data_IF_949865684430
#
_entry.id   IF_949865684430
#
_cell.length_a   1.000
_cell.length_b   1.000
_cell.length_c   1.000
_cell.angle_alpha   90.00
_cell.angle_beta   90.00
_cell.angle_gamma   90.00
#
_symmetry.space_group_name_H-M   'P 1'
#
loop_
_entity.id
_entity.type
_entity.pdbx_description
1 polymer ?
#
# COMPACT_ATOMS: atom_id res chain seq x y z
N UNK A 1 17.94 -1.47 1.71
CA UNK A 1 18.42 -1.55 0.22
C UNK A 1 19.33 -2.40 -0.73
N UNK A 2 19.57 -2.54 -2.24
CA UNK A 2 20.26 -3.30 -2.37
C UNK A 2 21.74 -3.66 -1.74
N UNK A 3 22.52 -2.70 -1.54
CA UNK A 3 23.65 -2.41 -0.78
C UNK A 3 23.16 -3.92 0.50
N UNK A 4 22.20 -3.26 1.55
CA UNK A 4 22.46 -4.05 2.76
C UNK A 4 21.64 -5.89 2.32
N UNK A 5 21.21 -5.89 0.93
CA UNK A 5 21.18 -7.61 0.88
C UNK A 5 21.94 -7.70 0.22
N UNK A 6 22.65 -7.11 -0.28
CA UNK A 6 24.00 -8.72 -0.87
C UNK A 6 24.64 -8.41 0.68
N UNK A 7 25.09 -7.98 1.36
CA UNK A 7 26.42 -7.88 2.74
C UNK A 7 25.23 -9.11 3.41
N UNK A 8 24.03 -9.16 3.39
CA UNK A 8 23.28 -10.21 4.20
C UNK A 8 23.30 -11.26 3.43
N UNK A 9 23.46 -11.51 2.12
CA UNK A 9 23.13 -12.70 1.11
C UNK A 9 24.54 -13.40 1.42
N UNK A 10 25.40 -12.73 1.65
CA UNK A 10 27.04 -13.25 1.90
C UNK A 10 27.41 -14.17 3.52
N UNK A 11 25.99 -13.94 4.32
CA UNK A 11 25.95 -14.77 5.50
C UNK A 11 24.76 -15.38 5.49
N UNK A 12 24.01 -15.90 4.57
CA UNK A 12 22.95 -16.85 4.10
C UNK A 12 23.36 -18.15 3.74
N UNK A 13 22.82 -19.56 4.30
CA UNK A 13 23.23 -20.59 3.92
C UNK A 13 22.33 -21.27 3.38
N UNK A 14 21.48 -20.34 2.82
CA UNK A 14 20.34 -21.18 1.78
C UNK A 14 20.11 -20.52 0.35
N UNK A 15 19.63 -20.80 -0.52
CA UNK A 15 19.51 -20.31 -2.20
C UNK A 15 18.35 -19.03 -2.14
N UNK A 16 18.86 -18.03 -3.00
CA UNK A 16 18.20 -16.84 -3.17
C UNK A 16 18.49 -17.10 -4.75
N UNK A 17 16.76 -16.82 -5.16
CA UNK A 17 16.68 -16.83 -6.53
C UNK A 17 15.92 -15.53 -6.87
N UNK A 18 16.24 -15.15 -8.26
CA UNK A 18 15.08 -14.12 -8.81
C UNK A 18 15.79 -14.09 -10.41
N UNK A 19 14.52 -14.25 -11.39
CA UNK A 19 14.82 -14.18 -12.73
C UNK A 19 14.83 -13.25 -13.61
N UNK A 20 14.44 -11.56 -12.86
CA UNK A 20 13.90 -10.89 -13.64
C UNK A 20 14.50 -9.25 -13.11
N UNK A 21 15.32 -9.41 -12.33
CA UNK A 21 16.22 -8.47 -11.88
C UNK A 21 17.86 -8.32 -11.81
N UNK A 22 18.50 -7.26 -12.39
CA UNK A 22 19.75 -7.09 -12.93
C UNK A 22 19.72 -6.11 -12.79
N UNK A 23 21.58 -6.13 -12.44
CA UNK A 23 22.26 -5.31 -11.97
C UNK A 23 22.47 -3.68 -13.54
N UNK A 24 22.96 -2.67 -13.42
CA UNK A 24 22.94 -1.73 -14.31
C UNK A 24 23.71 -2.18 -15.62
N UNK A 25 25.04 -3.25 -15.73
CA UNK A 25 25.57 -4.10 -16.38
C UNK A 25 24.53 -5.03 -17.16
N UNK A 26 23.38 -5.34 -16.81
CA UNK A 26 23.02 -6.07 -17.30
C UNK A 26 22.70 -7.76 -16.62
N UNK A 27 23.97 -7.72 -15.87
CA UNK A 27 24.26 -9.19 -15.06
C UNK A 27 22.99 -9.45 -13.81
N UNK A 28 22.89 -10.94 -13.48
CA UNK A 28 21.38 -11.36 -12.75
C UNK A 28 22.24 -11.14 -11.32
N UNK A 29 21.36 -11.02 -10.97
CA UNK A 29 21.58 -9.99 -8.98
C UNK A 29 21.59 -11.31 -8.33
N UNK A 30 20.71 -12.27 -8.45
CA UNK A 30 21.09 -13.72 -8.55
C UNK A 30 20.66 -14.93 -9.29
N UNK A 31 20.51 -15.95 -8.77
CA UNK A 31 20.79 -17.42 -9.31
C UNK A 31 19.40 -17.32 -10.08
N UNK A 32 18.86 -17.36 -10.62
CA UNK A 32 17.45 -17.45 -11.62
C UNK A 32 16.74 -18.46 -10.98
N UNK A 33 17.08 -19.88 -11.48
CA UNK A 33 17.08 -20.86 -10.75
C UNK A 33 17.61 -22.02 -10.20
N UNK A 34 17.10 -23.04 -9.21
CA UNK A 34 17.74 -24.26 -8.59
C UNK A 34 16.33 -25.27 -9.32
N UNK A 35 17.51 -26.73 -8.90
CA UNK A 35 16.73 -27.54 -9.00
C UNK A 35 17.17 -28.54 -7.86
N UNK A 36 16.47 -28.97 -6.48
CA UNK A 36 16.38 -29.37 -5.70
C UNK A 36 16.00 -31.15 -5.61
N UNK A 37 17.06 -31.74 -5.58
CA UNK A 37 16.71 -33.43 -5.70
C UNK A 37 16.28 -33.86 -4.65
N UNK A 38 15.00 -34.28 -4.43
CA UNK A 38 14.94 -35.14 -2.56
C UNK A 38 15.42 -36.40 -2.56
N UNK A 39 15.42 -36.87 -1.67
CA UNK A 39 15.86 -38.02 -0.78
C UNK A 39 15.28 -39.19 -2.02
N UNK A 40 13.99 -39.06 -2.33
CA UNK A 40 13.26 -40.00 -3.00
C UNK A 40 14.07 -40.24 -4.31
N UNK A 41 14.75 -39.13 -4.83
CA UNK A 41 14.69 -39.18 -6.24
C UNK A 41 14.14 -37.79 -6.94
N UNK A 42 12.99 -37.26 -6.59
CA UNK A 42 11.85 -36.45 -6.86
C UNK A 42 13.09 -34.95 -7.37
N UNK A 43 12.68 -34.28 -8.09
CA UNK A 43 13.32 -33.24 -8.63
C UNK A 43 12.20 -32.27 -8.84
N UNK A 44 12.92 -30.90 -8.13
CA UNK A 44 11.77 -30.09 -7.64
C UNK A 44 12.32 -28.63 -8.29
N UNK A 45 12.14 -28.29 -9.27
CA UNK A 45 12.55 -26.67 -9.95
C UNK A 45 12.16 -25.92 -9.51
N UNK A 46 12.90 -25.11 -9.32
CA UNK A 46 12.33 -23.74 -8.17
C UNK A 46 12.99 -22.17 -9.12
N UNK A 47 12.30 -21.11 -9.68
CA UNK A 47 12.61 -20.12 -10.70
C UNK A 47 12.29 -18.94 -9.32
N UNK A 48 12.99 -17.51 -9.46
CA UNK A 48 12.17 -16.53 -8.51
C UNK A 48 11.89 -15.23 -9.39
N UNK A 49 10.58 -14.77 -8.98
CA UNK A 49 10.47 -13.61 -9.89
C UNK A 49 10.31 -12.72 -8.87
N UNK A 50 10.32 -11.55 -8.94
CA UNK A 50 10.31 -10.16 -8.08
C UNK A 50 9.68 -9.15 -8.90
N UNK A 51 8.26 -9.12 -7.90
CA UNK A 51 7.60 -7.73 -8.94
C UNK A 51 8.02 -6.32 -9.59
N UNK A 52 7.70 -6.34 -10.84
CA UNK A 52 8.07 -4.89 -11.75
C UNK A 52 7.87 -3.95 -10.58
N UNK A 53 6.72 -3.84 -10.37
CA UNK A 53 6.51 -2.59 -9.08
C UNK A 53 7.47 -1.93 -8.24
N UNK A 54 8.16 -2.97 -7.81
CA UNK A 54 9.58 -2.27 -6.79
C UNK A 54 10.08 -1.00 -7.60
N UNK A 55 10.26 -1.00 -8.93
CA UNK A 55 10.28 0.46 -9.17
C UNK A 55 9.42 2.18 -9.21
N UNK A 56 8.05 1.16 -8.46
CA UNK A 56 7.65 2.59 -7.69
C UNK A 56 7.34 2.16 -6.42
N UNK A 57 7.42 1.10 -5.90
CA UNK A 57 6.95 0.81 -4.76
C UNK A 57 8.15 0.74 -3.44
N UNK A 58 9.24 0.86 -3.82
CA UNK A 58 10.76 1.05 -3.27
C UNK A 58 10.94 1.88 -3.02
N UNK A 59 11.69 2.67 -2.28
CA UNK A 59 12.63 3.94 -2.13
C UNK A 59 13.38 3.91 -3.18
N UNK A 60 13.50 4.64 -4.84
CA UNK A 60 14.38 4.99 -5.78
C UNK A 60 15.78 4.92 -5.24
N UNK A 61 15.65 5.60 -4.25
CA UNK A 61 17.64 5.29 -3.72
C UNK A 61 18.23 4.11 -3.27
N UNK A 62 17.09 3.56 -2.79
CA UNK A 62 17.85 2.14 -2.55
C UNK A 62 17.60 0.70 -3.42
N UNK A 63 17.19 1.42 -4.56
CA UNK A 63 17.23 0.28 -5.93
C UNK A 63 18.09 0.71 -6.85
N UNK A 64 18.51 2.01 -6.88
CA UNK A 64 19.72 2.49 -7.55
C UNK A 64 19.87 1.77 -8.16
N UNK A 65 20.78 1.52 -10.15
CA UNK A 65 21.26 0.74 -10.66
C UNK A 65 20.74 -0.78 -10.54
N UNK A 66 19.37 -1.11 -10.03
CA UNK A 66 18.80 -2.33 -10.29
C UNK A 66 17.71 -1.93 -12.02
N UNK A 67 17.77 -2.86 -12.71
CA UNK A 67 16.77 -2.82 -13.62
C UNK A 67 15.94 -4.35 -13.57
N UNK A 68 14.40 -3.66 -13.90
CA UNK A 68 13.28 -4.79 -13.40
C UNK A 68 13.32 -4.88 -14.80
N UNK A 69 13.32 -6.61 -15.23
CA UNK A 69 12.39 -6.99 -16.84
C UNK A 69 10.76 -7.07 -16.31
N UNK A 70 9.65 -6.78 -17.30
CA UNK A 70 8.83 -6.14 -17.14
C UNK A 70 7.47 -7.36 -18.04
N UNK A 71 8.63 -8.59 -18.62
CA UNK A 71 8.43 -9.14 -19.82
C UNK A 71 8.29 -10.42 -19.03
N UNK A 72 7.48 -10.32 -17.84
CA UNK A 72 7.00 -11.76 -17.10
C UNK A 72 7.11 -13.08 -17.31
N UNK A 73 6.43 -12.81 -18.92
CA UNK A 73 6.74 -14.36 -19.54
C UNK A 73 7.38 -14.50 -20.08
N UNK A 74 8.19 -13.76 -20.69
CA UNK A 74 9.68 -14.46 -21.74
C UNK A 74 10.39 -14.79 -20.52
N UNK A 75 10.17 -13.99 -19.13
CA UNK A 75 11.20 -14.67 -18.00
C UNK A 75 10.96 -15.93 -17.99
N UNK A 76 9.18 -16.21 -17.47
CA UNK A 76 9.17 -17.69 -17.26
C UNK A 76 9.20 -18.60 -18.36
N UNK A 77 9.07 -18.48 -19.39
CA UNK A 77 9.03 -19.13 -20.57
C UNK A 77 10.77 -19.91 -20.59
N UNK A 78 11.79 -18.89 -20.64
CA UNK A 78 13.03 -19.23 -20.65
C UNK A 78 13.27 -20.04 -19.11
N UNK A 79 12.87 -19.89 -17.98
CA UNK A 79 13.18 -20.74 -16.20
C UNK A 79 12.54 -22.11 -16.88
N UNK A 80 11.01 -22.18 -17.29
CA UNK A 80 10.31 -23.67 -17.66
C UNK A 80 11.56 -24.19 -18.91
N UNK A 81 12.16 -23.41 -19.59
CA UNK A 81 12.84 -24.05 -20.65
C UNK A 81 14.15 -24.97 -19.96
N UNK A 82 14.60 -23.97 -18.95
CA UNK A 82 15.30 -24.39 -18.23
C UNK A 82 15.54 -25.71 -16.91
N UNK A 83 14.37 -25.49 -16.49
CA UNK A 83 13.66 -26.88 -15.74
C UNK A 83 12.77 -28.25 -16.59
N UNK A 84 12.73 -27.92 -17.68
CA UNK A 84 12.40 -28.81 -18.35
C UNK A 84 12.18 -30.56 -18.07
N UNK A 85 13.20 -30.73 -17.45
CA UNK A 85 13.88 -31.81 -16.87
C UNK A 85 13.67 -32.13 -15.45
N UNK A 86 12.62 -31.36 -14.63
CA UNK A 86 12.65 -31.87 -13.19
C UNK A 86 11.09 -31.95 -12.96
N UNK A 87 10.56 -33.32 -12.23
CA UNK A 87 9.70 -33.31 -11.99
C UNK A 87 8.07 -32.51 -11.88
N UNK A 88 8.65 -31.56 -10.77
CA UNK A 88 7.65 -30.19 -10.80
C UNK A 88 8.51 -29.25 -10.79
N UNK A 89 7.77 -28.29 -11.03
CA UNK A 89 8.19 -26.66 -11.30
C UNK A 89 7.52 -25.74 -10.92
N UNK A 90 7.95 -24.93 -9.81
CA UNK A 90 7.34 -24.11 -8.67
C UNK A 90 8.19 -22.11 -9.20
N UNK A 91 7.21 -21.63 -9.01
CA UNK A 91 7.75 -20.37 -9.11
C UNK A 91 7.41 -19.77 -7.64
N UNK A 92 8.61 -19.18 -7.36
CA UNK A 92 8.68 -18.38 -5.79
C UNK A 92 8.51 -17.08 -6.23
N UNK A 93 7.29 -16.11 -6.04
CA UNK A 93 7.07 -15.23 -6.68
C UNK A 93 6.80 -13.87 -5.38
N UNK A 94 7.08 -12.73 -5.82
CA UNK A 94 6.56 -11.56 -4.80
C UNK A 94 5.96 -10.72 -6.14
N UNK A 95 4.86 -11.44 -6.59
CA UNK A 95 3.86 -10.66 -7.59
C UNK A 95 2.57 -9.85 -6.96
N UNK A 96 2.00 -10.58 -6.07
CA UNK A 96 1.03 -10.30 -5.31
C UNK A 96 -0.01 -10.97 -6.31
N UNK A 97 -1.47 -10.88 -5.66
CA UNK A 97 -2.77 -11.09 -6.29
C UNK A 97 -4.08 -10.01 -6.26
N UNK A 98 -3.53 -8.96 -5.87
CA UNK A 98 -4.33 -7.72 -5.84
C UNK A 98 -4.50 -6.98 -7.36
N UNK A 99 -5.66 -6.64 -7.48
CA UNK A 99 -5.95 -5.99 -8.88
C UNK A 99 -5.17 -4.71 -9.12
N UNK A 100 -4.27 -4.11 -7.90
CA UNK A 100 -3.60 -2.72 -7.85
C UNK A 100 -2.05 -3.40 -8.58
N UNK A 101 -1.99 -4.40 -8.81
CA UNK A 101 -0.28 -5.03 -8.91
C UNK A 101 -0.78 -5.91 -10.46
N UNK A 102 -1.23 -5.38 -11.42
CA UNK A 102 -1.61 -5.67 -12.72
C UNK A 102 -1.09 -4.76 -13.10
N UNK A 103 -0.45 -5.33 -14.78
CA UNK A 103 -0.53 -6.49 -15.11
C UNK A 103 0.62 -7.48 -14.55
N UNK A 104 0.90 -7.27 -13.17
CA UNK A 104 2.28 -8.08 -12.93
C UNK A 104 1.64 -9.23 -11.59
N UNK A 105 0.75 -9.44 -11.81
CA UNK A 105 -0.21 -10.17 -10.43
C UNK A 105 0.48 -12.19 -11.32
N UNK A 106 1.01 -12.53 -9.77
CA UNK A 106 0.91 -13.92 -10.04
C UNK A 106 -0.21 -14.54 -11.08
N UNK A 107 -1.51 -14.23 -10.89
CA UNK A 107 -2.69 -14.89 -12.18
C UNK A 107 -2.01 -14.11 -13.17
N UNK A 108 -1.68 -13.39 -13.59
CA UNK A 108 -0.98 -12.98 -14.80
C UNK A 108 -0.23 -13.82 -15.31
N UNK A 109 0.66 -13.60 -14.27
CA UNK A 109 1.95 -14.60 -15.02
C UNK A 109 1.56 -16.33 -15.04
N UNK A 110 0.77 -16.85 -14.20
CA UNK A 110 0.26 -18.19 -14.42
C UNK A 110 -0.44 -18.60 -15.70
N UNK A 111 -1.50 -17.23 -15.98
CA UNK A 111 -2.20 -17.11 -17.54
C UNK A 111 -1.33 -17.06 -18.60
N UNK A 112 -0.23 -16.64 -18.62
CA UNK A 112 0.82 -16.19 -19.39
C UNK A 112 1.66 -17.17 -19.19
N UNK A 113 2.26 -17.89 -18.99
CA UNK A 113 3.20 -18.75 -19.03
C UNK A 113 2.48 -20.32 -18.89
N UNK A 114 2.34 -21.03 -19.67
CA UNK A 114 2.14 -22.53 -19.38
C UNK A 114 3.23 -23.29 -18.72
N UNK A 115 3.10 -24.42 -18.09
CA UNK A 115 4.24 -25.48 -17.28
C UNK A 115 4.21 -24.83 -15.65
N UNK A 116 3.88 -24.15 -15.25
CA UNK A 116 4.27 -23.64 -13.98
C UNK A 116 3.50 -24.59 -12.55
N UNK A 117 3.77 -25.63 -12.33
CA UNK A 117 2.99 -26.83 -11.63
C UNK A 117 2.25 -25.78 -9.92
N UNK A 118 3.12 -24.74 -9.59
CA UNK A 118 2.79 -24.16 -8.34
C UNK A 118 3.05 -22.67 -8.41
N UNK A 119 2.77 -21.73 -7.29
CA UNK A 119 3.12 -20.77 -7.53
C UNK A 119 3.05 -20.35 -5.57
N UNK A 120 3.95 -19.97 -5.08
CA UNK A 120 4.53 -19.56 -3.87
C UNK A 120 4.64 -18.41 -4.06
N UNK A 121 3.54 -17.42 -3.59
CA UNK A 121 3.45 -15.42 -3.90
C UNK A 121 3.72 -14.77 -2.60
N UNK A 122 3.61 -13.95 -2.26
CA UNK A 122 3.92 -12.92 -1.36
C UNK A 122 3.02 -11.35 -1.56
N UNK A 123 3.41 -10.33 -1.50
CA UNK A 123 3.47 -8.78 -1.51
C UNK A 123 1.96 -8.49 -1.02
N UNK A 124 1.21 -9.41 -1.54
CA UNK A 124 -0.68 -8.78 -1.21
C UNK A 124 -0.54 -9.20 0.28
N UNK A 125 -0.03 -9.58 0.70
CA UNK A 125 -0.09 -10.30 2.44
C UNK A 125 -1.82 -10.95 2.51
N UNK A 126 -2.08 -11.54 1.15
CA UNK A 126 -3.16 -12.58 1.08
C UNK A 126 -2.94 -13.47 2.00
N UNK A 127 -4.52 -13.89 2.34
CA UNK A 127 -4.54 -15.35 3.01
C UNK A 127 -5.11 -16.55 2.03
N UNK A 128 -4.80 -17.03 1.07
CA UNK A 128 -4.91 -17.92 0.31
C UNK A 128 -4.13 -19.44 0.23
N UNK A 129 -5.13 -20.80 0.04
CA UNK A 129 -4.18 -22.26 -0.21
C UNK A 129 -4.12 -22.38 -2.07
N UNK A 130 -5.24 -21.29 -2.49
CA UNK A 130 -5.64 -21.43 -4.05
C UNK A 130 -5.65 -20.38 -4.60
N UNK A 131 -5.66 -20.09 -5.19
CA UNK A 131 -6.30 -18.84 -6.47
C UNK A 131 -7.92 -18.96 -6.37
N UNK A 132 -8.32 -17.69 -6.43
CA UNK A 132 -9.77 -17.78 -6.44
C UNK A 132 -10.55 -18.44 -7.88
N UNK A 133 -10.31 -18.67 -8.76
CA UNK A 133 -10.08 -19.73 -9.67
C UNK A 133 -9.85 -21.28 -9.53
N UNK A 134 -9.47 -21.28 -8.67
CA UNK A 134 -8.88 -22.77 -7.90
C UNK A 134 -7.29 -23.49 -8.47
N UNK A 135 -6.82 -21.54 -9.11
CA UNK A 135 -5.39 -21.58 -9.45
C UNK A 135 -4.16 -22.34 -8.09
N UNK A 136 -3.22 -22.85 -8.94
CA UNK A 136 -2.34 -23.24 -8.03
C UNK A 136 -1.43 -22.37 -7.26
N UNK A 137 -1.98 -21.28 -6.78
CA UNK A 137 -1.35 -20.08 -6.08
C UNK A 137 -1.81 -19.93 -4.54
N UNK A 138 -0.66 -19.71 -3.96
CA UNK A 138 -0.61 -20.18 -2.41
C UNK A 138 0.06 -18.53 -1.97
N UNK A 139 -0.59 -18.05 -1.18
CA UNK A 139 -0.27 -16.94 -0.02
C UNK A 139 -0.49 -16.89 1.18
N UNK A 140 0.54 -16.58 2.16
CA UNK A 140 0.28 -17.21 3.65
C UNK A 140 0.08 -16.26 4.56
N UNK A 141 -0.13 -14.80 3.79
CA UNK A 141 -0.09 -14.08 4.76
C UNK A 141 0.77 -13.37 5.11
N UNK A 142 1.07 -12.53 6.27
CA UNK A 142 1.69 -11.55 7.14
C UNK A 142 2.01 -12.26 8.50
N UNK A 143 3.08 -11.78 8.71
CA UNK A 143 3.81 -11.61 10.64
C UNK A 143 3.79 -13.51 11.08
N UNK A 144 3.95 -14.04 10.18
CA UNK A 144 4.36 -15.86 10.23
C UNK A 144 2.68 -16.07 10.64
N UNK A 145 1.50 -15.45 10.00
CA UNK A 145 0.20 -16.13 10.30
C UNK A 145 0.24 -17.80 9.91
N UNK A 146 0.52 -17.59 8.63
CA UNK A 146 0.65 -19.33 8.26
C UNK A 146 2.07 -19.79 7.55
N UNK A 147 1.56 -21.21 7.85
CA UNK A 147 2.66 -21.85 7.06
C UNK A 147 2.10 -22.57 5.81
N UNK A 148 2.83 -22.34 4.90
CA UNK A 148 2.39 -23.41 3.53
C UNK A 148 2.83 -24.51 3.73
N UNK A 149 2.02 -25.37 2.90
CA UNK A 149 2.41 -27.13 3.37
C UNK A 149 2.52 -27.15 1.88
N UNK A 150 2.93 -28.15 0.81
CA UNK A 150 2.46 -28.40 -0.59
C UNK A 150 3.38 -30.25 -0.20
N UNK A 151 2.21 -30.81 -0.50
CA UNK A 151 2.67 -32.68 -0.56
C UNK A 151 3.10 -32.86 -1.99
N UNK A 152 4.21 -33.56 -2.39
CA UNK A 152 4.25 -34.17 -3.99
C UNK A 152 4.13 -35.33 -3.58
N UNK A 153 3.16 -36.14 -3.98
CA UNK A 153 4.00 -38.03 -4.35
C UNK A 153 4.86 -38.31 -4.90
N UNK A 154 5.57 -39.25 -5.03
CA UNK A 154 7.05 -39.44 -4.74
C UNK A 154 6.55 -40.90 -5.93
N UNK A 155 5.68 -41.07 -5.73
CA UNK A 155 5.75 -41.99 -7.27
C UNK A 155 4.69 -41.52 -8.58
N UNK A 156 3.79 -40.42 -8.38
CA UNK A 156 3.05 -39.57 -9.63
C UNK A 156 4.21 -38.63 -9.83
N UNK A 157 5.01 -38.06 -9.37
CA UNK A 157 5.60 -37.01 -9.05
C UNK A 157 4.67 -36.00 -9.42
N UNK A 158 3.91 -35.28 -8.55
CA UNK A 158 3.04 -34.63 -8.89
C UNK A 158 2.45 -34.06 -7.83
N UNK A 159 2.08 -32.47 -7.65
CA UNK A 159 1.49 -32.48 -6.15
C UNK A 159 0.15 -32.83 -6.29
N UNK A 160 -0.21 -33.39 -4.92
CA UNK A 160 -1.16 -34.10 -4.35
C UNK A 160 -1.87 -32.90 -3.96
N UNK A 161 -1.53 -32.79 -2.66
CA UNK A 161 -2.21 -31.60 -1.83
C UNK A 161 -1.76 -30.07 -1.62
N UNK A 162 -2.05 -28.89 -0.87
CA UNK A 162 -1.47 -27.91 -0.80
C UNK A 162 -2.26 -27.34 0.51
N UNK A 163 -2.00 -27.05 1.70
CA UNK A 163 -3.07 -26.31 2.34
C UNK A 163 -2.06 -25.38 3.24
N UNK A 164 -2.42 -24.17 4.19
CA UNK A 164 -2.61 -23.80 5.33
C UNK A 164 -2.73 -24.01 6.67
N UNK A 165 -1.19 -24.06 7.20
CA UNK A 165 -1.33 -24.12 9.02
C UNK A 165 -1.06 -22.74 9.58
N UNK A 166 -2.23 -22.29 10.23
CA UNK A 166 -2.48 -21.53 11.05
C UNK A 166 -1.79 -21.31 12.12
N UNK A 167 -0.17 -20.73 12.42
CA UNK A 167 0.42 -20.55 13.37
C UNK A 167 -0.35 -19.71 14.41
N UNK A 168 -0.81 -20.29 15.94
CA UNK A 168 -1.46 -19.94 16.89
C UNK A 168 -0.28 -19.61 18.04
N UNK A 169 -1.11 -18.60 19.15
CA UNK A 169 -0.52 -18.03 20.24
C UNK A 169 0.23 -19.58 21.11
N UNK A 170 -0.20 -20.60 21.33
CA UNK A 170 -0.08 -21.86 21.87
C UNK A 170 0.76 -23.23 20.88
N UNK A 171 1.21 -22.63 19.86
CA UNK A 171 2.01 -22.86 18.48
C UNK A 171 3.39 -23.40 19.36
N UNK A 172 4.17 -24.48 19.57
CA UNK A 172 5.47 -24.87 20.22
C UNK A 172 6.72 -24.09 19.60
N UNK A 173 7.12 -23.22 19.97
CA UNK A 173 8.27 -22.94 19.58
C UNK A 173 9.87 -23.63 19.85
N UNK A 174 10.64 -22.99 18.69
CA UNK A 174 12.14 -23.73 18.97
C UNK A 174 12.38 -22.77 20.20
N UNK A 175 13.38 -23.30 21.25
CA UNK A 175 13.82 -22.15 22.26
C UNK A 175 14.81 -21.98 21.99
N UNK A 176 15.77 -21.93 21.08
CA UNK A 176 16.91 -21.62 20.51
C UNK A 176 16.62 -20.54 19.69
N UNK A 177 15.67 -20.63 18.46
CA UNK A 177 15.20 -19.35 17.99
C UNK A 177 14.66 -17.89 19.17
N UNK A 178 13.71 -18.52 20.17
CA UNK A 178 12.73 -17.76 20.93
C UNK A 178 13.53 -16.80 22.10
N UNK A 179 14.61 -17.54 22.01
CA UNK A 179 15.89 -17.55 22.92
C UNK A 179 16.48 -15.84 22.04
N UNK A 180 16.80 -16.21 20.95
CA UNK A 180 17.57 -15.09 19.85
C UNK A 180 16.72 -13.62 19.86
N UNK A 181 14.94 -14.29 19.67
CA UNK A 181 14.16 -12.94 19.36
C UNK A 181 13.71 -12.45 20.57
N UNK A 182 13.80 -13.32 21.93
CA UNK A 182 13.80 -12.51 23.16
C UNK A 182 14.84 -11.28 23.38
N UNK A 183 16.10 -11.71 23.00
CA UNK A 183 17.25 -10.66 22.91
C UNK A 183 17.16 -9.00 21.93
N UNK A 184 16.50 -9.40 21.21
CA UNK A 184 15.90 -8.08 19.79
C UNK A 184 15.01 -7.96 20.34
N UNK A 185 13.91 -8.15 20.92
CA UNK A 185 12.65 -7.87 22.10
C UNK A 185 13.44 -7.10 23.17
N UNK A 186 13.82 -7.07 23.48
CA UNK A 186 14.17 -6.30 25.28
C UNK A 186 15.21 -5.63 24.78
N UNK A 187 16.04 -5.29 23.61
CA UNK A 187 16.68 -4.36 23.33
C UNK A 187 15.82 -3.26 22.78
N UNK A 188 14.61 -3.25 22.21
CA UNK A 188 13.83 -2.84 21.30
C UNK A 188 12.85 -2.03 22.52
N UNK A 189 12.47 -3.33 23.53
CA UNK A 189 11.56 -2.22 24.91
C UNK A 189 12.32 -1.51 25.50
N UNK A 190 13.95 -1.96 25.54
CA UNK A 190 14.70 -1.12 26.59
C UNK A 190 15.05 0.54 25.93
N UNK A 191 14.85 0.55 23.89
CA UNK A 191 15.50 1.66 23.30
C UNK A 191 14.05 2.77 23.42
N UNK A 192 12.63 2.00 23.08
CA UNK A 192 11.32 2.34 22.74
C UNK A 192 10.38 2.48 23.53
N UNK A 193 10.35 1.42 24.15
CA UNK A 193 9.14 1.22 25.60
C UNK A 193 8.72 1.99 26.56
N UNK A 194 9.56 3.54 26.32
CA UNK A 194 9.27 4.35 27.76
C UNK A 194 8.12 4.88 27.14
N UNK A 195 6.98 4.98 27.49
CA UNK A 195 5.11 5.41 27.58
C UNK A 195 5.71 6.81 27.51
N UNK A 196 5.68 7.83 26.32
CA UNK A 196 5.10 9.11 26.48
C UNK A 196 3.90 10.08 26.37
N UNK A 197 3.13 9.02 25.96
CA UNK A 197 1.48 9.69 25.65
C UNK A 197 0.72 8.82 25.85
N UNK A 198 -0.64 9.11 26.28
CA UNK A 198 -1.73 8.51 26.24
C UNK A 198 -2.95 8.23 25.02
N UNK A 199 -3.40 7.71 24.72
CA UNK A 199 -4.56 7.49 23.69
C UNK A 199 -6.03 7.23 24.54
N UNK A 200 -7.34 8.34 24.21
CA UNK A 200 -8.20 8.09 24.75
C UNK A 200 -9.54 7.22 23.52
N UNK A 201 -8.73 6.98 22.75
CA UNK A 201 -9.47 6.41 20.89
C UNK A 201 -8.93 5.35 20.61
N UNK A 202 -9.11 4.44 20.01
CA UNK A 202 -8.26 3.63 19.08
C UNK A 202 -8.15 4.46 17.59
N UNK A 203 -6.94 4.12 16.80
CA UNK A 203 -6.61 4.44 15.91
C UNK A 203 -6.48 3.32 14.83
N UNK A 204 -7.64 3.51 13.58
CA UNK A 204 -7.44 2.73 12.91
C UNK A 204 -6.36 2.09 11.78
N UNK A 205 -5.45 1.09 12.46
CA UNK A 205 -4.40 0.66 11.60
C UNK A 205 -4.28 -0.49 10.43
N UNK A 206 -5.48 -0.88 9.54
CA UNK A 206 -6.51 -1.58 9.03
C UNK A 206 -5.75 -1.48 7.57
N UNK A 207 -5.34 -2.55 6.68
CA UNK A 207 -5.13 -2.39 5.63
C UNK A 207 -6.85 -1.72 5.03
N UNK A 208 -7.41 -3.12 5.07
CA UNK A 208 -8.75 -2.76 3.98
C UNK A 208 -9.89 -4.01 4.68
N UNK A 209 -11.49 -3.83 4.59
CA UNK A 209 -11.75 -3.08 4.24
C UNK A 209 -11.78 -1.59 5.24
N UNK A 210 -12.29 -0.64 5.14
CA UNK A 210 -12.42 0.46 5.29
C UNK A 210 -11.28 1.05 6.58
N UNK A 211 -10.24 0.69 5.63
CA UNK A 211 -8.85 0.92 6.34
C UNK A 211 -8.43 1.96 5.60
N UNK A 212 -6.59 1.85 5.83
CA UNK A 212 -5.67 3.20 5.51
C UNK A 212 -5.36 3.01 3.86
N UNK A 213 -6.16 1.80 2.90
CA UNK A 213 -5.35 1.89 1.97
C UNK A 213 -7.03 2.07 1.03
N UNK A 214 -8.13 2.20 1.18
CA UNK A 214 -9.72 1.73 0.27
C UNK A 214 -10.48 3.31 1.46
N UNK A 215 -10.13 3.74 2.06
CA UNK A 215 -10.67 4.64 2.91
C UNK A 215 -9.76 5.70 3.74
N UNK A 216 -10.80 7.00 4.16
CA UNK A 216 -9.84 7.88 5.20
C UNK A 216 -9.85 6.99 6.55
N UNK A 217 -8.92 7.30 7.64
CA UNK A 217 -8.51 6.74 8.64
C UNK A 217 -8.50 7.62 9.58
N UNK A 218 -8.84 7.63 11.11
CA UNK A 218 -8.97 8.49 12.43
C UNK A 218 -7.04 8.55 12.62
N UNK A 219 -6.19 7.73 12.16
CA UNK A 219 -4.77 7.45 12.43
C UNK A 219 -4.32 7.76 10.76
N UNK A 220 -4.64 7.83 9.49
CA UNK A 220 -4.25 8.95 8.65
C UNK A 220 -4.41 10.20 8.68
N UNK A 221 -5.72 10.50 9.96
CA UNK A 221 -5.81 12.20 9.92
C UNK A 221 -4.80 12.19 11.30
N UNK A 222 -4.12 11.94 12.05
CA UNK A 222 -3.31 12.31 12.82
C UNK A 222 -2.49 12.15 12.00
N UNK A 223 -1.61 11.28 11.59
CA UNK A 223 -0.42 11.10 11.07
C UNK A 223 -0.25 12.80 10.00
N UNK A 224 -0.87 13.24 9.30
CA UNK A 224 -1.18 14.20 8.29
C UNK A 224 -1.22 14.92 9.17
N UNK A 225 -2.11 15.28 9.88
CA UNK A 225 -2.12 16.80 10.79
C UNK A 225 -0.78 16.96 11.56
N UNK A 226 -0.09 15.87 12.08
CA UNK A 226 1.49 15.96 12.44
C UNK A 226 2.35 16.58 12.01
N UNK A 227 2.10 15.35 10.17
CA UNK A 227 3.20 16.30 9.07
C UNK A 227 3.24 17.86 8.81
N UNK A 228 1.27 17.90 8.44
CA UNK A 228 1.16 19.75 8.15
C UNK A 228 1.76 20.51 9.30
N UNK A 229 1.41 20.20 11.00
CA UNK A 229 1.77 20.81 11.51
C UNK A 229 3.24 21.18 12.00
N UNK A 230 4.26 20.18 11.51
CA UNK A 230 5.68 20.32 11.80
C UNK A 230 6.09 21.35 10.74
N UNK A 231 5.79 21.22 9.41
CA UNK A 231 6.42 22.06 8.38
C UNK A 231 5.80 23.51 8.74
N UNK A 232 4.02 23.52 8.95
CA UNK A 232 4.28 25.04 10.15
C UNK A 232 4.78 25.78 10.64
N UNK A 233 5.67 24.78 11.72
CA UNK A 233 6.39 25.50 12.81
C UNK A 233 7.33 26.22 12.61
N UNK A 234 7.42 26.25 10.67
CA UNK A 234 8.67 26.72 9.89
C UNK A 234 8.01 27.59 9.03
N UNK A 235 7.05 28.28 8.47
CA UNK A 235 5.86 28.55 7.33
C UNK A 235 6.84 29.41 6.86
N UNK A 236 7.40 30.55 7.42
CA UNK A 236 8.27 31.05 6.54
C UNK A 236 9.52 30.85 5.69
N UNK A 237 9.40 29.85 5.56
CA UNK A 237 10.66 29.17 4.16
C UNK A 237 9.59 28.30 3.38
N UNK A 238 7.88 28.73 3.51
CA UNK A 238 6.97 28.28 2.03
C UNK A 238 7.15 29.21 1.18
N UNK A 239 6.79 28.71 -0.44
CA UNK A 239 7.10 30.26 -0.92
C UNK A 239 5.52 30.29 -1.58
N UNK A 240 4.44 29.92 -1.06
CA UNK A 240 3.16 29.86 -1.32
C UNK A 240 2.05 30.24 0.16
N UNK A 241 1.56 30.92 0.08
CA UNK A 241 0.21 31.16 1.11
C UNK A 241 0.13 29.45 2.14
N UNK A 242 -0.39 30.31 3.50
CA UNK A 242 -0.91 29.06 4.82
C UNK A 242 -1.76 28.41 4.36
N UNK A 243 -2.78 29.22 3.14
CA UNK A 243 -3.82 28.39 3.14
C UNK A 243 -3.86 27.63 1.42
N UNK A 244 -2.84 27.22 0.91
CA UNK A 244 -2.10 26.55 0.05
C UNK A 244 -1.18 25.96 0.04
N UNK A 245 -1.16 25.34 2.04
CA UNK A 245 -0.12 24.01 2.06
C UNK A 245 -1.37 23.41 2.53
N UNK A 246 -0.78 21.87 2.04
CA UNK A 246 -1.59 20.52 2.75
C UNK A 246 -0.97 19.53 2.70
N UNK A 247 -1.22 18.61 4.03
CA UNK A 247 -0.61 17.11 3.82
C UNK A 247 -1.05 16.06 2.83
N UNK A 248 -0.46 14.58 2.35
CA UNK A 248 -0.98 14.13 1.69
C UNK A 248 0.51 12.83 2.61
N UNK A 249 -0.46 11.70 2.69
CA UNK A 249 0.84 10.77 3.24
C UNK A 249 0.26 9.75 2.36
N UNK A 250 0.42 8.43 1.79
CA UNK A 250 0.12 7.09 1.20
C UNK A 250 -0.12 6.27 2.38
N UNK A 251 -1.57 5.08 1.94
CA UNK A 251 -1.89 4.73 3.24
C UNK A 251 -0.93 3.52 3.50
N UNK A 252 -0.60 3.21 2.70
CA UNK A 252 0.19 1.95 2.46
C UNK A 252 1.43 1.70 3.33
N UNK A 253 2.44 3.36 3.40
CA UNK A 253 3.04 3.99 4.69
C UNK A 253 2.59 3.46 6.16
N UNK A 254 1.40 3.20 6.57
CA UNK A 254 0.85 3.61 7.65
C UNK A 254 0.08 1.39 8.27
N UNK A 255 1.02 0.79 8.90
CA UNK A 255 1.64 -0.16 9.43
C UNK A 255 0.82 -1.00 10.40
N UNK A 256 0.05 -0.14 11.73
CA UNK A 256 -0.26 -0.72 12.70
C UNK A 256 -1.62 0.30 13.59
N UNK A 257 -2.44 -0.11 14.12
CA UNK A 257 -2.89 0.35 14.92
C UNK A 257 -2.75 0.95 16.15
N UNK A 258 -3.01 2.48 16.86
CA UNK A 258 -2.94 2.66 17.98
C UNK A 258 -3.78 2.20 18.91
N UNK A 259 -3.46 1.41 19.98
CA UNK A 259 -4.74 0.68 21.17
C UNK A 259 -5.04 2.58 21.96
N UNK A 260 -6.05 2.28 22.66
CA UNK A 260 -6.59 2.87 23.96
C UNK A 260 -5.40 2.37 24.77
N UNK A 261 -5.11 3.29 25.46
CA UNK A 261 -3.94 3.12 26.41
C UNK A 261 -2.72 3.98 26.47
N UNK A 262 -1.56 3.70 27.22
CA UNK A 262 -0.15 4.41 27.11
C UNK A 262 -0.22 4.16 25.70
N UNK A 263 0.81 4.90 25.34
CA UNK A 263 1.75 4.82 23.46
C UNK A 263 2.96 5.07 24.26
N UNK A 264 3.42 3.83 23.34
CA UNK A 264 5.31 4.24 23.26
C UNK A 264 5.83 4.85 22.24
N UNK A 265 7.11 5.12 21.96
CA UNK A 265 7.77 5.35 20.88
C UNK A 265 7.82 4.15 20.00
N UNK A 266 8.10 2.64 20.14
CA UNK A 266 7.76 1.48 19.94
C UNK A 266 6.42 1.71 19.36
N UNK A 267 5.55 1.50 19.43
CA UNK A 267 4.21 2.13 19.03
C UNK A 267 4.15 2.81 17.75
N UNK A 268 4.36 4.18 18.09
CA UNK A 268 4.82 4.91 16.79
C UNK A 268 5.70 4.34 15.52
N UNK A 269 6.71 3.52 15.69
CA UNK A 269 7.57 3.78 14.95
C UNK A 269 7.03 1.80 14.18
N UNK A 270 6.10 1.04 15.41
CA UNK A 270 5.24 -0.38 14.56
C UNK A 270 4.04 0.37 13.34
N UNK A 271 3.87 1.85 13.81
CA UNK A 271 2.75 2.50 12.98
C UNK A 271 3.41 2.84 11.56
N UNK A 272 4.65 3.72 11.78
CA UNK A 272 5.63 3.76 10.87
C UNK A 272 7.18 3.45 10.32
N UNK A 273 6.87 2.33 10.02
CA UNK A 273 8.39 1.54 10.34
C UNK A 273 9.76 1.93 9.64
N UNK A 274 9.12 2.59 7.72
CA UNK A 274 9.91 3.43 7.10
C UNK A 274 11.46 4.04 7.34
N UNK A 275 10.89 5.10 8.47
CA UNK A 275 12.07 5.72 8.35
C UNK A 275 11.90 6.86 7.51
N UNK A 276 11.01 6.99 6.38
CA UNK A 276 10.41 8.00 5.29
C UNK A 276 10.79 9.63 6.04
N UNK A 277 11.51 10.70 5.58
CA UNK A 277 11.26 12.09 5.88
C UNK A 277 10.33 12.62 5.22
N UNK A 278 9.88 13.71 6.36
CA UNK A 278 8.99 14.72 5.40
C UNK A 278 9.68 15.23 4.24
N UNK A 279 9.12 15.68 3.39
CA UNK A 279 9.63 16.51 2.00
C UNK A 279 8.22 17.19 1.33
N UNK A 280 8.78 18.60 1.22
CA UNK A 280 7.83 19.64 0.75
C UNK A 280 8.32 19.92 -0.33
N UNK A 281 7.15 19.58 -1.67
CA UNK A 281 7.03 19.69 -2.78
C UNK A 281 6.28 20.61 -3.36
N UNK A 282 6.54 21.24 -4.28
CA UNK A 282 5.49 22.53 -4.85
C UNK A 282 4.83 22.31 -6.72
N UNK A 283 3.50 22.11 -6.19
CA UNK A 283 2.91 21.41 -7.77
C UNK A 283 1.61 22.00 -8.11
N UNK A 284 1.35 22.06 -9.35
CA UNK A 284 -0.06 22.99 -9.55
C UNK A 284 -1.45 22.38 -8.98
N UNK A 285 -2.20 22.75 -8.68
CA UNK A 285 -3.37 22.26 -8.57
C UNK A 285 -3.67 21.15 -9.97
N UNK A 286 -3.68 20.67 -11.05
CA UNK A 286 -3.84 19.94 -11.91
C UNK A 286 -2.83 18.46 -11.49
N UNK A 287 -1.56 18.66 -10.92
CA UNK A 287 -0.60 17.55 -10.73
C UNK A 287 -1.29 17.02 -9.14
N UNK A 288 -1.38 17.84 -8.38
CA UNK A 288 -2.46 17.41 -7.20
C UNK A 288 -3.59 16.94 -7.50
N UNK A 289 -4.49 17.13 -8.42
CA UNK A 289 -5.91 16.14 -8.42
C UNK A 289 -5.34 14.69 -9.40
N UNK A 290 -4.02 15.13 -10.48
CA UNK A 290 -3.65 13.91 -10.98
C UNK A 290 -3.53 12.78 -10.02
N UNK A 291 -2.14 13.08 -8.92
CA UNK A 291 -2.07 12.73 -8.12
C UNK A 291 -3.26 11.60 -7.22
N UNK A 292 -4.07 12.36 -6.95
CA UNK A 292 -5.38 11.88 -6.17
C UNK A 292 -6.37 10.87 -6.59
N UNK A 293 -6.29 11.10 -8.20
CA UNK A 293 -7.28 11.11 -9.04
C UNK A 293 -6.35 8.77 -9.19
N UNK A 294 -4.82 9.32 -9.52
CA UNK A 294 -3.82 7.84 -9.46
C UNK A 294 -4.15 7.42 -8.51
N UNK A 295 -4.12 7.79 -7.33
CA UNK A 295 -3.96 7.25 -5.52
C UNK A 295 -5.41 6.43 -5.55
N UNK A 296 -6.30 6.67 -5.85
CA UNK A 296 -7.36 6.24 -6.19
C UNK A 296 -8.72 5.57 -6.91
N UNK A 297 -7.96 5.21 -8.23
CA UNK A 297 -8.57 4.97 -9.30
C UNK A 297 -9.18 3.21 -9.12
N UNK A 298 -8.49 2.83 -8.29
CA UNK A 298 -9.08 1.10 -8.13
C UNK A 298 -10.63 0.94 -6.81
N UNK A 299 -10.71 2.09 -5.68
CA UNK A 299 -11.50 2.08 -5.25
C UNK A 299 -13.05 1.93 -5.30
N UNK A 300 -13.19 0.63 -5.02
CA UNK A 300 -13.25 0.29 -3.63
C UNK A 300 -12.16 -0.72 -3.30
N UNK A 301 -11.77 -0.98 -4.07
CA UNK A 301 -10.49 -2.35 -4.17
C UNK A 301 -8.97 -1.56 -3.44
N UNK A 302 -8.85 -1.87 -2.67
CA UNK A 302 -7.73 -1.51 -1.98
C UNK A 302 -6.39 -1.01 -2.85
N UNK A 303 -5.43 0.38 -2.18
CA UNK A 303 -4.34 0.53 -3.01
C UNK A 303 -3.30 0.97 -1.97
N UNK A 304 -1.83 0.23 -1.82
CA UNK A 304 -1.32 1.04 -1.33
C UNK A 304 -0.69 2.83 -1.39
N UNK A 305 -1.07 3.35 -2.76
CA UNK A 305 -1.01 4.74 -3.17
C UNK A 305 -2.37 5.42 -2.56
N UNK A 306 -3.52 4.87 -1.83
CA UNK A 306 -4.84 5.77 -1.15
C UNK A 306 -4.22 6.46 -0.39
N UNK A 307 -4.27 7.87 -0.32
CA UNK A 307 -4.11 9.21 0.03
C UNK A 307 -4.73 9.44 1.23
N UNK A 308 -4.38 9.61 2.59
CA UNK A 308 -4.62 9.91 3.74
C UNK A 308 -4.06 11.63 3.60
N UNK A 309 -5.02 12.40 4.17
CA UNK A 309 -4.80 13.98 3.83
C UNK A 309 -5.04 14.82 5.22
N UNK A 310 -4.61 16.06 4.95
CA UNK A 310 -4.68 16.70 6.10
C UNK A 310 -5.02 18.64 5.09
N UNK A 311 -5.76 19.72 5.28
CA UNK A 311 -5.95 20.90 4.81
C UNK A 311 -6.46 20.60 3.05
N UNK A 312 -6.84 19.23 2.65
CA UNK A 312 -7.64 18.58 1.86
C UNK A 312 -9.37 18.27 2.06
N UNK A 313 -9.71 18.65 1.39
CA UNK A 313 -11.18 17.64 1.53
C UNK A 313 -11.75 17.46 0.13
N UNK A 314 -11.95 15.92 -0.36
CA UNK A 314 -12.59 15.42 -1.06
C UNK A 314 -13.72 14.89 -1.46
N UNK A 315 -14.64 14.84 -2.91
CA UNK A 315 -14.45 13.42 -3.26
C UNK A 315 -14.40 12.15 -4.49
N UNK A 316 -14.56 11.40 -3.99
CA UNK A 316 -13.86 9.77 -4.96
C UNK A 316 -15.55 9.49 -5.54
N UNK A 317 -16.25 9.80 -6.87
CA UNK A 317 -16.93 9.17 -7.24
C UNK A 317 -17.19 7.94 -7.60
N UNK A 318 -17.12 6.70 -6.89
CA UNK A 318 -16.87 5.54 -7.42
C UNK A 318 -18.02 4.52 -8.22
N UNK A 319 -19.05 5.30 -8.12
CA UNK A 319 -20.00 4.89 -9.46
C UNK A 319 -19.64 5.49 -10.66
N UNK A 320 -18.96 6.60 -10.84
CA UNK A 320 -18.51 7.07 -12.46
C UNK A 320 -17.50 5.82 -12.93
N UNK A 321 -17.91 5.77 -14.60
CA UNK A 321 -16.98 4.74 -15.20
C UNK A 321 -15.74 5.59 -15.58
N UNK A 322 -14.48 4.94 -15.65
CA UNK A 322 -13.62 5.80 -15.98
C UNK A 322 -12.80 4.92 -16.98
N UNK A 323 -12.41 5.75 -18.31
CA UNK A 323 -11.91 5.42 -19.89
C UNK A 323 -10.71 4.31 -19.23
N UNK A 324 -11.09 3.25 -19.84
CA UNK A 324 -9.67 2.15 -19.50
C UNK A 324 -8.49 2.81 -20.45
N UNK A 325 -9.00 3.40 -21.65
CA UNK A 325 -7.67 3.62 -22.87
C UNK A 325 -7.28 4.96 -22.70
N UNK A 326 -7.45 5.75 -21.60
CA UNK A 326 -7.45 7.06 -20.94
C UNK A 326 -5.58 7.12 -21.38
N UNK A 327 -4.84 8.18 -21.15
CA UNK A 327 -4.01 8.59 -21.19
C UNK A 327 -2.87 7.68 -19.90
N UNK A 328 -1.83 7.46 -19.22
CA UNK A 328 -0.66 6.67 -18.64
C UNK A 328 0.49 7.10 -18.41
N UNK A 329 1.05 7.09 -17.34
CA UNK A 329 2.38 7.36 -16.75
C UNK A 329 3.66 6.85 -18.02
N UNK A 330 4.26 7.61 -18.91
CA UNK A 330 5.37 7.04 -19.18
C UNK A 330 6.38 5.96 -18.44
N UNK A 331 6.61 5.12 -18.32
CA UNK A 331 7.31 4.34 -18.12
C UNK A 331 7.45 3.81 -16.57
N UNK A 332 5.89 3.98 -16.29
CA UNK A 332 5.43 3.55 -14.79
C UNK A 332 5.33 2.26 -14.74
N UNK A 333 5.02 1.37 -13.75
CA UNK A 333 4.89 0.52 -13.11
C UNK A 333 3.01 0.86 -13.03
N UNK A 334 2.59 1.61 -12.30
CA UNK A 334 1.26 2.25 -12.43
C UNK A 334 0.44 1.62 -13.29
N UNK A 335 -0.84 0.75 -13.30
CA UNK A 335 -1.60 0.15 -13.23
C UNK A 335 -2.70 0.75 -13.92
N UNK A 336 -3.03 1.96 -13.38
CA UNK A 336 -4.49 2.65 -13.70
C UNK A 336 -3.91 3.93 -14.45
N UNK A 337 -4.60 4.52 -15.37
CA UNK A 337 -5.25 5.75 -15.83
C UNK A 337 -4.61 7.28 -15.39
N UNK A 338 -3.77 7.65 -16.37
CA UNK A 338 -3.26 9.04 -15.51
C UNK A 338 -4.28 9.96 -14.97
N UNK A 339 -5.48 10.23 -15.48
CA UNK A 339 -6.48 11.04 -15.38
C UNK A 339 -8.08 9.81 -15.41
N UNK A 340 -9.01 9.87 -14.01
CA UNK A 340 -10.27 9.02 -14.33
C UNK A 340 -11.07 9.83 -14.47
N UNK A 341 -11.26 10.79 -13.94
CA UNK A 341 -12.52 12.49 -13.84
C UNK A 341 -13.67 11.71 -12.60
N UNK A 342 -12.87 10.66 -11.59
CA UNK A 342 -13.54 10.53 -10.60
C UNK A 342 -13.06 11.12 -8.94
N UNK A 343 -12.22 12.12 -9.22
CA UNK A 343 -12.07 13.10 -7.27
C UNK A 343 -12.53 13.96 -8.13
N UNK A 344 -13.17 15.01 -7.43
CA UNK A 344 -13.46 16.15 -7.07
C UNK A 344 -12.85 16.91 -5.67
N UNK A 345 -11.89 17.52 -5.68
CA UNK A 345 -11.53 18.42 -4.54
C UNK A 345 -12.48 19.45 -4.34
N UNK A 346 -13.08 19.44 -2.90
CA UNK A 346 -14.10 20.37 -2.65
C UNK A 346 -13.83 21.27 -2.42
N UNK A 347 -12.39 21.50 -1.11
CA UNK A 347 -11.16 22.75 -0.85
C UNK A 347 -10.08 22.13 -0.71
N UNK A 348 -9.34 22.98 -0.43
CA UNK A 348 -7.89 23.45 0.47
C UNK A 348 -8.46 24.81 1.49
N UNK A 349 -8.09 23.72 2.45
CA UNK A 349 -8.39 24.58 3.53
C UNK A 349 -9.32 25.46 4.20
N UNK A 350 -10.51 24.98 3.48
CA UNK A 350 -11.98 25.80 3.21
C UNK A 350 -12.09 26.69 2.50
N UNK A 351 -11.20 26.39 1.37
CA UNK A 351 -11.26 27.35 0.01
C UNK A 351 -11.69 27.33 -0.84
N UNK A 352 -11.36 27.49 -2.08
CA UNK A 352 -12.09 27.09 -3.39
C UNK A 352 -11.09 26.62 -4.20
N UNK A 353 -10.96 25.01 -4.33
CA UNK A 353 -9.84 24.82 -5.43
C UNK A 353 -8.99 25.49 -6.73
N UNK A 354 -8.45 25.72 -7.11
CA UNK A 354 -7.68 25.86 -8.46
C UNK A 354 -6.75 25.31 -9.28
N UNK A 355 -7.09 24.84 -10.14
CA UNK A 355 -6.12 24.07 -10.92
C UNK A 355 -4.91 24.78 -11.17
N UNK A 356 -4.89 25.78 -11.78
CA UNK A 356 -3.78 26.63 -11.80
C UNK A 356 -2.97 27.24 -11.09
N UNK A 357 -3.27 26.96 -9.46
CA UNK A 357 -2.84 27.33 -8.23
C UNK A 357 -1.36 26.68 -8.40
N UNK A 358 -0.37 27.02 -7.84
CA UNK A 358 0.31 26.49 -6.83
C UNK A 358 0.55 26.19 -5.53
N UNK A 359 0.42 24.98 -5.10
CA UNK A 359 0.05 24.04 -3.94
C UNK A 359 1.63 23.90 -3.07
N UNK A 360 2.08 23.88 -1.79
CA UNK A 360 2.93 23.39 -1.27
C UNK A 360 1.80 22.19 -0.31
N UNK A 361 3.03 20.99 -1.41
CA UNK A 361 2.53 19.36 -0.75
C UNK A 361 3.58 18.86 0.27
N UNK A 362 3.18 18.76 1.50
CA UNK A 362 3.95 18.14 3.01
C UNK A 362 3.70 16.64 2.61
N UNK A 363 4.83 15.93 2.08
CA UNK A 363 4.18 14.19 1.68
C UNK A 363 5.78 13.59 2.37
N UNK A 364 5.70 12.68 2.19
CA UNK A 364 7.08 11.77 2.51
C UNK A 364 7.84 11.29 1.64
N UNK A 365 9.16 11.61 2.01
CA UNK A 365 10.32 11.42 0.12
C UNK A 365 9.79 10.43 -0.58
N UNK A 366 9.28 9.12 0.17
CA UNK A 366 9.10 7.77 -1.17
C UNK A 366 7.87 8.36 -2.21
N UNK A 367 6.62 9.44 -1.76
CA UNK A 367 6.05 9.58 -2.93
C UNK A 367 6.44 10.83 -3.29
N UNK A 368 7.07 11.79 -2.64
CA UNK A 368 7.95 12.92 -3.31
C UNK A 368 8.47 12.39 -4.74
N UNK A 369 9.32 11.68 -4.45
CA UNK A 369 10.10 10.65 -5.38
C UNK A 369 9.07 9.48 -6.60
N UNK A 370 8.10 9.90 -6.10
CA UNK A 370 6.73 9.37 -7.39
C UNK A 370 6.77 7.73 -6.67
N UNK A 371 6.72 7.72 -5.57
CA UNK A 371 6.53 6.04 -5.20
C UNK A 371 5.44 5.84 -5.02
N UNK A 372 4.98 4.42 -5.22
CA UNK A 372 3.15 4.42 -5.18
C UNK A 372 2.43 4.43 -6.29
N UNK A 373 1.36 5.16 -6.34
CA UNK A 373 0.78 6.00 -7.68
C UNK A 373 1.05 7.54 -8.04
N UNK A 374 2.14 8.46 -6.80
CA UNK A 374 2.43 9.70 -6.61
C UNK A 374 3.60 10.02 -8.07
N UNK A 375 2.74 9.40 -9.11
CA UNK A 375 4.30 9.93 -10.20
C UNK A 375 4.27 10.89 -10.62
N UNK A 376 2.96 11.99 -10.34
CA UNK A 376 2.72 13.12 -10.70
C UNK A 376 3.78 14.56 -9.69
N UNK A 377 4.06 13.68 -8.46
CA UNK A 377 4.99 14.58 -7.47
C UNK A 377 6.20 14.50 -8.17
N UNK A 378 6.72 13.45 -8.70
CA UNK A 378 8.36 13.14 -9.01
C UNK A 378 8.80 14.63 -10.19
N UNK A 379 7.61 14.46 -10.78
CA UNK A 379 7.84 15.86 -11.98
C UNK A 379 7.70 17.35 -11.07
N UNK A 380 8.03 17.24 -9.67
CA UNK A 380 7.95 18.81 -8.88
C UNK A 380 9.41 19.32 -9.17
N UNK A 381 9.29 21.06 -9.40
CA UNK A 381 10.34 21.04 -9.78
C UNK A 381 11.38 21.97 -8.84
N UNK A 382 10.62 22.40 -7.63
CA UNK A 382 10.84 22.50 -6.56
C UNK A 382 10.49 21.75 -5.22
N UNK A 383 11.58 21.43 -4.62
CA UNK A 383 11.32 20.82 -3.14
C UNK A 383 12.28 20.85 -2.22
N UNK A 384 12.19 20.62 -1.13
CA UNK A 384 13.06 20.52 -0.18
C UNK A 384 12.79 19.07 0.89
N UNK A 385 13.85 18.76 1.39
CA UNK A 385 14.18 17.48 2.30
C UNK A 385 13.81 18.08 4.06
N UNK A 386 12.89 17.62 4.84
CA UNK A 386 13.29 18.93 6.03
C UNK A 386 14.08 17.79 7.01
N UNK A 387 14.31 16.80 7.14
CA UNK A 387 15.18 15.61 7.40
C UNK A 387 14.41 15.34 8.55
N UNK A 388 13.41 15.67 9.10
CA UNK A 388 12.47 15.29 10.35
C UNK A 388 11.82 13.52 9.44
N UNK A 389 11.82 12.71 10.68
CA UNK A 389 11.03 11.68 9.79
C UNK A 389 9.55 11.65 10.44
N UNK A 390 8.55 10.99 9.46
CA UNK A 390 7.12 10.99 10.14
C UNK A 390 7.12 10.80 11.47
N UNK A 391 7.74 9.62 11.83
CA UNK A 391 7.30 8.85 13.27
C UNK A 391 7.91 9.91 14.24
N UNK A 392 8.96 10.65 14.23
CA UNK A 392 9.58 11.76 14.56
C UNK A 392 8.38 13.43 14.60
N UNK A 393 7.97 13.37 13.85
CA UNK A 393 6.63 14.69 13.33
C UNK A 393 5.75 14.04 14.43
N UNK A 394 5.19 12.65 14.33
CA UNK A 394 3.95 12.25 14.96
C UNK A 394 4.09 12.29 16.58
N UNK A 395 5.69 12.03 17.54
CA UNK A 395 5.77 11.93 18.44
C UNK A 395 5.84 13.46 19.23
N UNK A 396 6.39 14.33 18.00
CA UNK A 396 6.85 15.78 18.46
C UNK A 396 4.88 16.38 18.55
N UNK A 397 4.25 16.69 17.62
CA UNK A 397 2.87 16.58 17.44
C UNK A 397 1.87 16.38 19.06
N UNK A 398 1.67 14.68 18.81
CA UNK A 398 1.58 14.10 20.32
C UNK A 398 1.93 15.00 21.43
N UNK A 399 3.39 14.76 21.51
CA UNK A 399 3.57 15.57 22.64
C UNK A 399 3.51 17.61 23.09
N UNK A 400 3.81 17.97 22.28
CA UNK A 400 3.93 19.64 21.76
C UNK A 400 2.52 19.97 22.08
N UNK A 401 2.03 19.53 20.56
CA UNK A 401 0.31 19.91 20.13
C UNK A 401 -0.18 19.45 21.31
N UNK A 402 -0.23 18.38 21.53
CA UNK A 402 -1.77 17.52 21.73
C UNK A 402 -1.35 17.17 23.67
N UNK A 403 -0.18 17.81 23.73
CA UNK A 403 -0.11 17.44 25.54
C UNK A 403 0.21 16.36 25.93
N UNK A 404 0.11 15.15 25.32
CA UNK A 404 0.63 13.47 25.52
C UNK A 404 -0.77 13.22 25.39
N UNK A 405 -1.33 13.56 24.63
CA UNK A 405 -2.80 12.98 25.11
C UNK A 405 -3.76 12.95 23.64
N UNK A 406 -3.84 11.58 22.93
CA UNK A 406 -4.57 11.64 21.37
C UNK A 406 -5.93 11.56 22.06
N UNK A 407 -6.31 12.54 21.68
CA UNK A 407 -7.96 12.88 22.67
C UNK A 407 -9.16 12.05 21.66
N UNK A 408 -10.76 13.01 21.55
CA UNK A 408 -11.74 12.43 21.04
C UNK A 408 -12.04 13.15 19.89
N UNK A 409 -10.97 14.36 19.19
CA UNK A 409 -11.00 14.72 17.74
C UNK A 409 -10.37 13.72 16.75
N UNK A 410 -10.16 12.52 17.93
CA UNK A 410 -9.62 11.87 16.45
C UNK A 410 -10.51 10.56 16.55
N UNK A 411 -11.86 10.26 17.24
CA UNK A 411 -12.33 9.47 17.68
C UNK A 411 -12.97 8.69 16.49
N UNK A 412 -12.88 9.26 15.59
CA UNK A 412 -13.45 8.67 14.20
C UNK A 412 -12.87 9.70 13.14
N UNK A 413 -12.65 9.56 11.70
CA UNK A 413 -12.36 9.94 10.66
C UNK A 413 -13.11 11.37 10.68
N UNK A 414 -11.83 12.00 9.88
CA UNK A 414 -12.22 13.85 10.20
C UNK A 414 -13.74 14.08 8.83
N UNK A 415 -13.87 13.39 8.25
CA UNK A 415 -14.53 13.40 6.92
C UNK A 415 -14.17 14.30 5.60
N UNK A 416 -12.54 13.97 5.65
CA UNK A 416 -11.85 14.72 4.59
C UNK A 416 -11.87 14.39 3.76
N UNK A 417 -12.54 12.70 3.18
CA UNK A 417 -12.50 11.88 1.93
C UNK A 417 -13.63 11.55 2.12
N UNK A 418 -14.54 11.67 0.93
CA UNK A 418 -15.88 11.46 0.79
C UNK A 418 -16.63 9.95 -0.41
N UNK A 419 -17.17 9.27 -0.18
CA UNK A 419 -17.13 8.60 -1.58
C UNK A 419 -18.48 8.89 -2.07
N UNK A 420 -18.56 8.77 -3.31
CA UNK A 420 -20.17 8.73 -4.11
C UNK A 420 -20.20 7.76 -4.88
N UNK A 421 -20.77 7.05 -4.11
CA UNK A 421 -21.26 5.54 -4.87
C UNK A 421 -22.32 5.35 -6.35
N UNK A 422 -22.96 6.93 -6.24
CA UNK A 422 -24.18 7.25 -7.24
C UNK A 422 -23.75 7.95 -8.47
N UNK A 423 -24.21 6.78 -9.74
CA UNK A 423 -23.72 7.79 -11.12
C UNK A 423 -24.77 8.53 -11.24
N UNK A 424 -25.96 8.85 -10.27
CA UNK A 424 -26.53 9.71 -10.58
C UNK A 424 -27.10 10.86 -9.83
N UNK A 425 -26.04 11.37 -9.18
CA UNK A 425 -25.45 12.21 -8.16
C UNK A 425 -24.39 13.21 -8.66
N UNK A 426 -24.16 13.88 -9.49
CA UNK A 426 -23.20 14.70 -9.42
C UNK A 426 -22.56 15.60 -7.79
N UNK A 427 -21.21 15.98 -8.07
CA UNK A 427 -21.12 16.40 -6.94
C UNK A 427 -21.47 18.17 -7.03
N UNK A 428 -21.17 18.25 -8.06
CA UNK A 428 -21.87 19.70 -8.87
C UNK A 428 -23.32 20.02 -8.80
N UNK A 429 -24.04 18.75 -8.55
CA UNK A 429 -25.24 19.42 -8.44
C UNK A 429 -25.75 20.29 -7.30
N UNK A 430 -27.00 21.13 -7.22
CA UNK A 430 -27.34 21.84 -6.03
C UNK A 430 -27.55 20.91 -4.44
N UNK A 431 -28.14 19.67 -4.93
CA UNK A 431 -28.28 18.59 -3.76
C UNK A 431 -27.16 17.40 -4.00
N UNK A 432 -26.24 17.56 -4.80
CA UNK A 432 -25.23 16.56 -4.47
C UNK A 432 -24.34 16.60 -3.20
N UNK A 433 -23.96 17.76 -2.95
CA UNK A 433 -23.38 17.63 -1.38
C UNK A 433 -24.00 16.80 -0.07
N UNK A 434 -24.99 17.50 0.13
CA UNK A 434 -25.99 17.01 0.94
C UNK A 434 -26.31 15.34 0.78
N UNK A 435 -26.49 14.62 -0.30
CA UNK A 435 -26.58 13.48 -0.17
C UNK A 435 -25.40 12.67 -0.02
N UNK A 436 -24.21 13.40 -0.76
CA UNK A 436 -22.96 12.75 -0.32
C UNK A 436 -22.69 12.55 0.94
N UNK A 437 -22.65 14.08 1.73
CA UNK A 437 -22.38 13.99 3.15
C UNK A 437 -23.35 12.65 4.04
N UNK A 438 -24.52 13.43 3.93
CA UNK A 438 -25.25 12.21 4.69
C UNK A 438 -25.30 10.61 4.09
N UNK A 439 -24.75 10.50 3.20
CA UNK A 439 -24.89 9.09 2.45
C UNK A 439 -23.31 8.31 3.64
N UNK A 440 -22.39 9.58 3.38
CA UNK A 440 -20.96 8.96 4.74
C UNK A 440 -21.30 9.38 6.20
N UNK A 441 -22.07 9.70 6.25
CA UNK A 441 -22.75 9.85 7.67
C UNK A 441 -23.48 8.46 8.22
N UNK A 442 -23.75 7.44 7.36
CA UNK A 442 -24.60 6.68 7.27
C UNK A 442 -25.88 6.75 7.33
N UNK A 443 -26.94 8.20 6.99
CA UNK A 443 -27.99 8.75 7.55
C UNK A 443 -28.55 8.19 6.80
N UNK A 444 -28.46 8.15 5.03
CA UNK A 444 -29.39 7.94 3.52
C UNK A 444 -28.43 6.56 2.85
N UNK A 445 -29.27 5.83 2.35
CA UNK A 445 -29.02 4.69 1.44
C UNK A 445 -29.31 5.61 0.04
N UNK A 446 -28.73 4.52 -1.20
CA UNK A 446 -29.63 4.65 -2.66
C UNK A 446 -30.95 4.04 -2.36
N UNK A 447 -31.33 3.85 -3.73
CA UNK A 447 -32.71 3.02 -4.01
C UNK A 447 -31.70 1.78 -4.46
N UNK A 448 -29.97 1.69 -4.77
CA UNK A 448 -29.56 0.79 -5.09
C UNK A 448 -28.11 0.86 -4.61
N UNK A 449 -27.38 0.15 -4.84
CA UNK A 449 -26.12 0.03 -4.44
C UNK A 449 -25.06 1.69 -5.13
N UNK A 450 -25.41 1.83 -6.37
CA UNK A 450 -24.97 2.61 -7.72
C UNK A 450 -26.21 3.70 -7.85
N UNK A 451 -27.10 4.02 -7.37
CA UNK A 451 -28.54 4.76 -7.74
C UNK A 451 -29.29 5.68 -6.56
N UNK A 452 -29.16 6.81 -6.80
CA UNK A 452 -29.56 7.60 -5.61
C UNK A 452 -31.27 7.37 -5.67
N UNK A 453 -31.63 7.78 -7.40
CA UNK A 453 -32.88 8.43 -7.68
C UNK A 453 -33.50 9.68 -6.89
N UNK A 454 -32.60 10.73 -7.42
CA UNK A 454 -32.62 12.33 -6.83
C UNK A 454 -34.31 12.96 -7.88
N UNK A 455 -34.55 12.71 -8.53
CA UNK A 455 -36.07 12.94 -9.01
C UNK A 455 -37.04 12.05 -9.33
N UNK A 456 -36.76 11.28 -8.26
CA UNK A 456 -37.97 9.85 -8.37
C UNK A 456 -38.81 10.80 -6.98
N UNK A 457 -40.35 10.33 -7.30
CA UNK A 457 -41.14 10.75 -6.27
C UNK A 457 -41.12 10.41 -5.31
N UNK A 458 -40.63 10.72 -3.93
CA UNK A 458 -40.89 10.34 -2.34
C UNK A 458 -41.82 10.32 -1.56
N UNK A 459 -42.51 8.82 -1.29
CA UNK A 459 -43.47 8.55 -0.79
C UNK A 459 -43.69 9.20 0.45
N UNK A 460 -44.68 8.75 1.41
CA UNK A 460 -44.73 9.07 2.78
C UNK A 460 -44.40 7.93 3.92
N UNK A 461 -44.52 6.87 3.22
CA UNK A 461 -43.64 5.61 3.75
C UNK A 461 -42.22 5.79 3.53
N UNK A 462 -41.69 5.94 2.37
CA UNK A 462 -39.98 6.18 2.26
C UNK A 462 -39.85 7.47 3.42
N UNK A 463 -40.48 8.23 3.39
CA UNK A 463 -40.05 9.97 4.02
C UNK A 463 -40.41 9.63 5.85
N UNK A 464 -40.57 8.34 6.33
CA UNK A 464 -41.06 8.40 7.65
C UNK A 464 -40.03 7.07 8.07
N UNK A 465 -38.91 6.83 7.44
CA UNK A 465 -38.13 5.40 7.36
C UNK A 465 -36.94 5.76 7.80
#
# INVERSE_FOLDING_TARGET
GYAQLKENMTKADFKVLCANVYGEDGTPIFDANYTYTTKSGVKIGFFGMETPEAQTKANPALIKGLKFDTDLKAVAEKQLEALKDDDVVIALSHLGVDDSSKPYTSYDLYNAAKGIDFIIDGHSHSVMAKGKNGEPIQSTGTKFANIGVIVIDNATKKIESNSLYEIKEDTAKDAAVAAAAQKIIDRIDKEYGAVFAKSKVELNGAKAPNGNRDGETNNGDLITDAMLWKVMQNKEGLTVNEDHVVAITNGGGIRAAIKVGDVTKKDIKTVLPFGNTIEVIYVTGTELLEALEASTFCVPESIGGFPQVSGISYTISTGAVYDANAETYPASTYYGPKSINRVTINSINGKEFKANDTYAVVTNNFCAEGGDTYYAFAAATSKFDTGVTLDMAVMDYITKELKGVIGEQYAAPQGRILMNPFKDVKVSSWFGKYVIDLYNDGIINGTSATTYAPNDTLTWAAALK
#
